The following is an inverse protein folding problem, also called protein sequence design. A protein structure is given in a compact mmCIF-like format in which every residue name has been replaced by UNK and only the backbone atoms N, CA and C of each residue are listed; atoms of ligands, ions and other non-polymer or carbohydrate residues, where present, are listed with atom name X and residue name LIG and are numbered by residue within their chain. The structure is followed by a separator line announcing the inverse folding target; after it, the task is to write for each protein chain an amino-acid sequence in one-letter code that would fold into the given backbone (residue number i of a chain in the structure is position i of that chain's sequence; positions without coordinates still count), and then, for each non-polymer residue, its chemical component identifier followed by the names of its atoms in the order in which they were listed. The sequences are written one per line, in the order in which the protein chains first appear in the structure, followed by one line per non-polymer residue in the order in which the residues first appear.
data_IF_403858808203
#
_entry.id   IF_403858808203
#
_cell.length_a   1.000
_cell.length_b   1.000
_cell.length_c   1.000
_cell.angle_alpha   90.00
_cell.angle_beta   90.00
_cell.angle_gamma   90.00
#
_symmetry.space_group_name_H-M   'P 1'
#
loop_
_entity.id
_entity.type
_entity.pdbx_description
1 polymer ?
#
# COMPACT_ATOMS: atom_id res chain seq x y z
N UNK A 1 -13.48 53.41 34.65
CA UNK A 1 -12.49 52.97 33.11
C UNK A 1 -12.91 53.70 31.83
N UNK A 2 -11.89 54.77 31.79
CA UNK A 2 -11.99 55.87 29.87
C UNK A 2 -11.61 54.97 29.46
N UNK A 3 -11.91 54.22 28.34
CA UNK A 3 -11.54 53.95 27.14
C UNK A 3 -10.92 54.84 26.22
N UNK A 4 -9.80 55.49 25.51
CA UNK A 4 -9.14 56.12 25.09
C UNK A 4 -10.08 55.93 24.06
N UNK A 5 -10.57 57.00 23.02
CA UNK A 5 -11.33 57.21 21.64
C UNK A 5 -10.18 56.45 20.91
N UNK A 6 -8.99 56.81 21.04
CA UNK A 6 -7.85 56.14 19.81
C UNK A 6 -7.66 54.82 19.99
N UNK A 7 -8.03 53.92 20.68
CA UNK A 7 -8.16 52.56 21.26
C UNK A 7 -9.46 51.50 20.75
N UNK A 8 -10.14 52.84 20.81
CA UNK A 8 -11.29 52.02 19.86
C UNK A 8 -10.98 52.13 18.52
N UNK A 9 -10.75 53.53 17.94
CA UNK A 9 -10.44 53.38 16.12
C UNK A 9 -9.76 52.25 16.31
N UNK A 10 -8.61 52.48 16.69
CA UNK A 10 -7.55 51.50 16.01
C UNK A 10 -7.98 49.95 16.10
N UNK A 11 -8.66 49.38 17.32
CA UNK A 11 -9.42 47.53 17.59
C UNK A 11 -10.74 47.79 16.49
N UNK A 12 -10.92 48.72 15.99
CA UNK A 12 -11.94 48.87 14.58
C UNK A 12 -11.45 48.76 13.75
N UNK A 13 -10.09 49.02 13.36
CA UNK A 13 -9.73 48.73 12.54
C UNK A 13 -9.16 47.83 11.88
N UNK A 14 -8.64 46.92 13.04
CA UNK A 14 -8.10 45.63 13.00
C UNK A 14 -9.17 44.24 13.05
N UNK A 15 -10.36 45.00 13.73
CA UNK A 15 -12.07 43.90 12.81
C UNK A 15 -12.20 44.05 11.80
N UNK A 16 -12.22 45.72 11.47
CA UNK A 16 -12.56 45.22 10.17
C UNK A 16 -11.52 45.43 9.18
N UNK A 17 -10.12 45.09 8.87
CA UNK A 17 -9.29 44.40 8.29
C UNK A 17 -9.63 42.40 8.55
N UNK A 18 -9.43 42.53 9.54
CA UNK A 18 -9.47 40.77 9.49
C UNK A 18 -11.00 39.98 8.93
N UNK A 19 -12.19 40.90 9.22
CA UNK A 19 -12.96 40.37 8.70
C UNK A 19 -13.57 40.77 6.87
N UNK A 20 -12.46 41.90 6.80
CA UNK A 20 -12.07 41.99 4.80
C UNK A 20 -11.14 40.71 4.60
N UNK A 21 -10.24 40.02 5.43
CA UNK A 21 -9.60 39.21 5.27
C UNK A 21 -10.03 37.95 5.00
N UNK A 22 -11.06 37.70 6.15
CA UNK A 22 -11.76 36.43 6.03
C UNK A 22 -13.07 36.53 4.62
N UNK A 23 -13.82 37.59 4.41
CA UNK A 23 -14.58 37.70 2.80
C UNK A 23 -13.53 37.20 1.95
N UNK A 24 -12.68 37.84 1.42
CA UNK A 24 -11.38 37.44 1.04
C UNK A 24 -11.10 36.01 0.44
N UNK A 25 -10.72 35.87 1.89
CA UNK A 25 -10.64 34.46 1.78
C UNK A 25 -11.81 33.45 1.23
N UNK A 26 -12.92 33.40 2.02
CA UNK A 26 -14.34 32.99 1.39
C UNK A 26 -14.30 33.17 0.41
N UNK A 27 -14.05 34.33 -0.77
CA UNK A 27 -14.25 34.44 -2.16
C UNK A 27 -12.84 33.24 -3.00
N UNK A 28 -11.60 33.66 -2.61
CA UNK A 28 -10.81 32.79 -3.17
C UNK A 28 -11.26 31.30 -2.98
N UNK A 29 -11.70 30.87 -1.80
CA UNK A 29 -11.93 29.48 -1.62
C UNK A 29 -13.46 29.13 -2.34
N UNK A 30 -13.08 28.95 -4.00
CA UNK A 30 -14.26 28.40 -4.86
C UNK A 30 -14.98 27.73 -4.01
N UNK A 31 -16.61 26.87 -4.66
CA UNK A 31 -17.37 26.27 -3.91
C UNK A 31 -16.72 25.08 -3.93
N UNK A 32 -16.17 24.22 -3.06
CA UNK A 32 -15.72 23.25 -2.95
C UNK A 32 -16.45 21.99 -3.94
N UNK A 33 -15.61 21.38 -4.97
CA UNK A 33 -15.91 20.48 -5.49
C UNK A 33 -16.92 19.45 -4.84
N UNK A 34 -18.45 19.89 -5.21
CA UNK A 34 -19.27 18.35 -5.08
C UNK A 34 -18.71 17.24 -6.02
N UNK A 35 -17.92 16.26 -5.67
CA UNK A 35 -17.43 15.32 -6.53
C UNK A 35 -18.91 14.88 -7.39
N UNK A 36 -18.90 15.39 -8.62
CA UNK A 36 -20.11 14.60 -9.47
C UNK A 36 -19.57 13.71 -9.97
N UNK A 37 -20.43 12.24 -9.94
CA UNK A 37 -20.11 11.00 -9.72
C UNK A 37 -20.45 11.09 -11.23
N UNK A 38 -19.09 10.87 -11.97
CA UNK A 38 -19.05 11.20 -14.05
C UNK A 38 -19.57 9.42 -13.95
N UNK A 39 -20.27 9.49 -14.58
CA UNK A 39 -21.27 8.23 -14.84
C UNK A 39 -20.23 7.24 -16.07
N UNK A 40 -19.52 6.17 -15.48
CA UNK A 40 -18.88 4.96 -16.22
C UNK A 40 -19.18 4.97 -17.60
N UNK A 41 -19.17 5.75 -18.74
CA UNK A 41 -19.69 4.92 -20.40
C UNK A 41 -19.34 3.75 -20.24
N UNK A 42 -20.24 2.82 -20.28
CA UNK A 42 -20.01 1.84 -20.11
C UNK A 42 -19.55 1.11 -21.74
N UNK A 43 -18.54 0.74 -21.61
CA UNK A 43 -17.92 0.51 -23.18
C UNK A 43 -18.71 -0.92 -23.32
N UNK A 44 -19.56 -1.17 -24.84
CA UNK A 44 -20.26 -1.91 -25.42
C UNK A 44 -19.54 -3.54 -25.42
N UNK A 45 -18.46 -3.22 -25.50
CA UNK A 45 -17.54 -4.49 -25.70
C UNK A 45 -16.86 -5.11 -24.85
N UNK A 46 -17.56 -4.62 -23.26
CA UNK A 46 -17.06 -5.66 -22.11
C UNK A 46 -17.94 -7.27 -22.51
N UNK A 47 -16.99 -8.44 -22.14
CA UNK A 47 -18.28 -9.22 -21.84
C UNK A 47 -18.75 -9.12 -20.46
N UNK A 48 -20.16 -9.02 -20.33
CA UNK A 48 -20.69 -9.42 -19.12
C UNK A 48 -20.73 -10.61 -17.95
N UNK A 49 -20.30 -10.09 -17.01
CA UNK A 49 -20.16 -10.97 -15.78
C UNK A 49 -21.45 -12.65 -15.83
N UNK A 50 -21.00 -13.68 -16.15
CA UNK A 50 -22.03 -14.84 -16.29
C UNK A 50 -22.85 -14.73 -15.03
N UNK A 51 -23.93 -14.87 -15.38
CA UNK A 51 -25.03 -14.89 -14.11
C UNK A 51 -24.66 -16.04 -12.81
N UNK A 52 -24.57 -16.30 -11.96
CA UNK A 52 -24.14 -17.26 -10.81
C UNK A 52 -25.32 -18.50 -10.94
N UNK A 53 -24.67 -19.47 -11.50
CA UNK A 53 -25.32 -20.72 -11.58
C UNK A 53 -25.69 -21.47 -10.34
N UNK A 54 -26.82 -21.45 -9.77
CA UNK A 54 -27.67 -21.72 -8.98
C UNK A 54 -27.11 -23.03 -8.84
N UNK A 55 -26.65 -23.79 -9.57
CA UNK A 55 -26.07 -25.53 -9.10
C UNK A 55 -24.90 -25.72 -9.00
N UNK A 56 -24.43 -25.16 -8.16
CA UNK A 56 -23.00 -25.39 -7.80
C UNK A 56 -22.76 -25.57 -6.36
N UNK A 57 -21.90 -26.43 -5.89
CA UNK A 57 -21.91 -27.14 -5.05
C UNK A 57 -21.18 -26.11 -3.96
N UNK A 58 -22.05 -25.98 -2.77
CA UNK A 58 -20.91 -25.07 -1.95
C UNK A 58 -19.82 -24.92 -1.47
N UNK A 59 -19.15 -26.15 -1.70
CA UNK A 59 -18.21 -26.55 -1.21
C UNK A 59 -16.41 -25.93 -2.26
N UNK A 60 -17.28 -25.60 -3.21
CA UNK A 60 -16.47 -25.60 -3.71
C UNK A 60 -16.18 -24.01 -4.32
N UNK A 61 -15.26 -23.29 -3.46
CA UNK A 61 -14.61 -21.71 -3.34
C UNK A 61 -14.32 -21.27 -5.05
N UNK A 62 -15.78 -20.50 -5.17
CA UNK A 62 -15.52 -19.78 -6.28
C UNK A 62 -14.70 -18.48 -6.10
N UNK A 63 -13.79 -18.56 -6.61
CA UNK A 63 -12.57 -17.30 -6.85
C UNK A 63 -13.37 -15.72 -7.26
N UNK A 64 -13.54 -14.80 -6.02
CA UNK A 64 -14.45 -13.61 -6.45
C UNK A 64 -13.08 -13.04 -7.22
N UNK A 65 -13.24 -12.81 -8.39
CA UNK A 65 -12.20 -11.95 -9.56
C UNK A 65 -12.71 -12.60 -10.79
N UNK A 66 -12.98 -11.37 -11.50
CA UNK A 66 -12.16 -10.92 -12.96
C UNK A 66 -11.16 -10.07 -12.26
N UNK A 67 -9.98 -11.15 -12.34
CA UNK A 67 -8.43 -10.88 -11.79
C UNK A 67 -8.57 -9.08 -13.12
N UNK A 68 -8.15 -8.00 -12.76
CA UNK A 68 -7.76 -7.25 -13.63
C UNK A 68 -6.64 -7.84 -14.73
N UNK A 69 -6.82 -8.15 -15.83
CA UNK A 69 -5.89 -8.64 -16.66
C UNK A 69 -4.34 -7.45 -16.39
N UNK A 70 -3.29 -7.67 -15.58
CA UNK A 70 -2.47 -7.15 -15.58
C UNK A 70 -1.42 -7.43 -16.77
N UNK A 71 -1.71 -6.73 -17.93
CA UNK A 71 -0.82 -6.86 -18.98
C UNK A 71 0.38 -5.80 -18.42
N UNK A 72 1.95 -6.49 -17.74
CA UNK A 72 2.82 -5.41 -17.45
C UNK A 72 3.11 -5.94 -16.37
N UNK A 73 2.84 -7.02 -15.29
CA UNK A 73 3.59 -7.55 -14.37
C UNK A 73 4.89 -8.60 -15.36
N UNK A 74 5.57 -7.93 -16.43
CA UNK A 74 6.74 -8.18 -16.53
C UNK A 74 7.76 -8.99 -14.77
N UNK A 75 7.57 -10.49 -14.77
CA UNK A 75 8.29 -10.81 -13.51
C UNK A 75 9.79 -10.69 -14.24
N UNK A 76 10.53 -10.27 -13.73
CA UNK A 76 11.72 -9.66 -14.30
C UNK A 76 12.39 -10.78 -13.79
N UNK A 77 12.67 -11.62 -14.63
CA UNK A 77 13.56 -12.79 -14.63
C UNK A 77 14.94 -13.00 -14.20
N UNK A 78 15.54 -11.60 -14.25
CA UNK A 78 16.27 -10.98 -13.78
C UNK A 78 16.88 -10.92 -12.39
N UNK A 79 15.71 -10.57 -11.90
CA UNK A 79 15.43 -10.84 -9.99
C UNK A 79 15.90 -11.81 -9.21
N UNK A 80 15.94 -12.73 -10.41
CA UNK A 80 16.66 -14.32 -9.26
C UNK A 80 17.93 -13.90 -9.47
N UNK A 81 18.65 -13.23 -9.16
CA UNK A 81 20.07 -13.27 -8.81
C UNK A 81 20.43 -13.86 -7.94
N UNK A 82 21.05 -15.23 -7.92
CA UNK A 82 21.96 -15.72 -6.55
C UNK A 82 23.07 -14.93 -6.69
N UNK A 83 22.87 -15.25 -5.12
CA UNK A 83 23.52 -14.41 -4.29
C UNK A 83 23.33 -12.75 -4.72
N UNK A 84 22.16 -12.17 -4.67
CA UNK A 84 21.66 -11.04 -4.70
C UNK A 84 21.44 -10.19 -3.20
N UNK A 85 21.36 -8.71 -3.10
CA UNK A 85 21.27 -8.28 -1.77
C UNK A 85 20.49 -9.13 -1.42
N UNK A 86 20.66 -8.76 0.27
CA UNK A 86 19.23 -9.60 1.40
C UNK A 86 18.85 -11.17 0.83
N UNK A 87 20.24 -12.07 0.30
CA UNK A 87 19.52 -13.27 0.47
C UNK A 87 20.24 -14.01 1.37
N UNK A 88 19.26 -15.32 1.58
CA UNK A 88 19.74 -16.05 2.29
C UNK A 88 19.82 -15.41 4.13
N UNK A 89 18.65 -14.21 3.84
CA UNK A 89 18.56 -13.39 5.25
C UNK A 89 19.64 -12.39 5.36
N UNK A 90 21.04 -12.40 4.45
CA UNK A 90 22.00 -11.22 4.70
C UNK A 90 21.81 -9.92 5.22
N UNK A 91 22.81 -9.27 5.21
CA UNK A 91 22.17 -7.80 6.02
C UNK A 91 22.57 -7.01 4.31
N UNK A 92 21.71 -6.15 4.45
CA UNK A 92 21.98 -5.78 3.09
C UNK A 92 22.56 -4.01 3.63
N UNK A 93 23.68 -3.84 3.55
CA UNK A 93 24.13 -2.23 3.87
C UNK A 93 24.32 -1.35 2.68
N UNK A 94 23.52 -0.25 2.77
CA UNK A 94 23.66 0.89 1.86
C UNK A 94 24.95 2.22 2.41
N UNK A 95 25.77 2.39 1.15
CA UNK A 95 26.39 3.39 1.14
C UNK A 95 25.93 4.35 1.70
N UNK A 96 26.96 5.87 2.12
CA UNK A 96 26.37 7.24 2.32
C UNK A 96 25.94 7.97 1.69
N UNK A 97 25.66 7.48 -0.14
CA UNK A 97 24.69 7.84 -0.84
C UNK A 97 23.35 8.12 -1.22
N UNK A 98 23.00 6.78 -0.37
CA UNK A 98 21.67 6.76 0.10
C UNK A 98 20.72 7.54 0.99
N UNK A 99 21.72 8.24 1.83
CA UNK A 99 21.25 8.33 3.07
C UNK A 99 19.82 9.03 3.24
N UNK A 100 19.86 10.25 2.62
CA UNK A 100 18.82 11.24 2.06
C UNK A 100 17.60 10.53 1.67
N UNK A 101 17.48 9.56 0.64
CA UNK A 101 16.37 8.20 0.62
C UNK A 101 15.93 7.67 1.12
N UNK A 102 16.89 7.24 2.38
CA UNK A 102 16.63 6.28 3.33
C UNK A 102 16.10 6.92 3.84
N UNK A 103 16.12 7.71 4.57
CA UNK A 103 15.77 9.00 5.28
C UNK A 103 14.31 9.37 4.82
N UNK A 104 13.94 9.56 4.04
CA UNK A 104 12.83 9.98 3.69
C UNK A 104 12.05 8.53 3.71
N UNK A 105 12.40 7.66 3.43
CA UNK A 105 11.45 6.68 2.88
C UNK A 105 11.20 5.69 4.56
N UNK A 106 11.88 5.75 5.32
CA UNK A 106 11.65 5.65 7.04
C UNK A 106 10.44 6.81 7.23
N UNK A 107 11.02 7.95 6.79
CA UNK A 107 9.79 8.96 7.39
C UNK A 107 8.62 8.39 7.22
N UNK A 108 8.12 8.40 5.66
CA UNK A 108 7.32 7.70 5.12
C UNK A 108 6.50 6.48 5.58
N UNK A 109 7.28 5.72 5.33
CA UNK A 109 6.68 4.43 5.66
C UNK A 109 7.17 3.14 6.67
N UNK A 110 8.31 4.10 7.60
CA UNK A 110 8.84 3.48 9.07
C UNK A 110 10.09 3.08 8.66
N UNK A 111 9.95 2.23 7.56
CA UNK A 111 11.47 1.40 7.33
C UNK A 111 12.00 1.78 6.11
N UNK A 112 13.56 1.25 5.89
CA UNK A 112 14.16 1.39 4.71
C UNK A 112 13.79 0.70 3.46
N UNK A 113 12.64 1.40 2.61
CA UNK A 113 12.73 1.85 1.58
C UNK A 113 12.95 0.89 0.61
N UNK A 114 14.24 2.08 0.27
CA UNK A 114 14.93 1.49 -0.84
C UNK A 114 16.02 0.52 -0.83
N UNK A 115 16.52 0.15 -0.03
CA UNK A 115 17.03 -1.93 0.48
C UNK A 115 16.10 -2.28 0.14
N UNK A 116 15.30 -2.45 0.77
CA UNK A 116 13.30 -3.55 0.38
C UNK A 116 13.71 -3.25 -1.15
N UNK A 117 13.54 -2.38 -1.67
CA UNK A 117 13.18 -2.15 -3.54
C UNK A 117 14.24 -3.00 -4.16
N UNK A 118 15.34 -2.93 -3.63
CA UNK A 118 16.54 -3.89 -4.27
C UNK A 118 16.49 -5.33 -4.15
N UNK A 119 16.20 -5.62 -2.84
CA UNK A 119 15.97 -6.93 -2.50
C UNK A 119 14.88 -7.80 -3.39
N UNK A 120 15.44 -8.57 -4.02
CA UNK A 120 14.62 -9.53 -4.50
C UNK A 120 12.87 -9.77 -3.95
N UNK A 121 11.87 -9.90 -4.47
CA UNK A 121 10.74 -10.12 -4.12
C UNK A 121 10.46 -11.74 -3.85
N UNK A 122 11.67 -12.98 -4.37
CA UNK A 122 11.45 -13.98 -4.42
C UNK A 122 12.57 -14.81 -3.65
N UNK A 123 13.12 -13.83 -2.99
CA UNK A 123 14.88 -13.92 -2.16
C UNK A 123 14.59 -15.59 -0.95
N UNK A 124 15.45 -15.85 -0.95
CA UNK A 124 15.71 -16.71 -0.05
C UNK A 124 15.92 -16.70 1.38
N UNK A 125 15.55 -17.07 2.46
CA UNK A 125 16.04 -16.59 3.95
C UNK A 125 16.46 -17.81 4.50
N UNK A 126 17.52 -17.75 6.10
CA UNK A 126 17.82 -18.63 6.25
C UNK A 126 16.79 -19.30 7.12
N UNK A 127 17.19 -20.24 7.48
CA UNK A 127 16.32 -21.49 8.49
C UNK A 127 16.76 -21.30 9.60
N UNK A 128 15.70 -20.62 10.51
CA UNK A 128 15.96 -20.50 12.05
C UNK A 128 15.39 -21.54 13.15
N UNK A 129 14.75 -22.32 12.17
CA UNK A 129 14.12 -23.05 13.12
C UNK A 129 15.27 -24.41 14.19
N UNK A 130 15.01 -25.30 15.21
CA UNK A 130 15.75 -26.02 15.45
C UNK A 130 15.29 -27.15 15.02
N UNK A 131 16.58 -27.84 15.14
CA UNK A 131 17.03 -29.05 14.10
C UNK A 131 15.79 -30.64 13.88
N UNK A 132 14.76 -30.62 15.59
CA UNK A 132 14.03 -31.54 15.61
C UNK A 132 12.81 -31.09 14.90
N UNK A 133 12.41 -29.89 14.31
CA UNK A 133 11.55 -29.14 13.28
C UNK A 133 11.51 -29.97 11.85
N UNK A 134 12.71 -30.18 11.62
CA UNK A 134 13.07 -30.91 10.51
C UNK A 134 12.01 -32.25 10.12
N UNK A 135 12.46 -32.88 11.39
CA UNK A 135 11.77 -34.26 11.50
C UNK A 135 10.07 -34.46 12.30
N UNK A 136 9.74 -33.74 12.08
CA UNK A 136 8.01 -33.79 12.30
C UNK A 136 6.95 -34.36 11.30
N UNK A 137 6.96 -35.40 11.18
CA UNK A 137 5.77 -35.85 10.44
C UNK A 137 4.42 -35.78 10.58
N UNK A 138 3.45 -34.70 9.25
CA UNK A 138 2.36 -34.60 9.73
C UNK A 138 1.51 -35.62 8.78
N UNK A 139 0.30 -35.27 9.01
CA UNK A 139 -0.63 -36.42 7.98
C UNK A 139 -1.10 -35.03 6.70
N UNK A 140 -1.33 -35.73 5.36
CA UNK A 140 -1.04 -35.64 4.30
C UNK A 140 -2.88 -34.68 4.19
N UNK A 141 -3.44 -35.06 5.19
CA UNK A 141 -5.01 -34.43 5.18
C UNK A 141 -5.51 -33.28 6.23
N UNK A 142 -4.63 -32.14 5.85
CA UNK A 142 -4.70 -30.92 6.32
C UNK A 142 -5.76 -29.96 5.94
N UNK A 143 -6.26 -29.14 6.45
CA UNK A 143 -7.27 -28.45 6.22
C UNK A 143 -6.61 -27.84 5.44
N UNK A 144 -7.73 -26.89 4.27
CA UNK A 144 -7.54 -25.84 3.52
C UNK A 144 -7.15 -24.54 4.64
N UNK A 145 -6.12 -23.57 3.87
CA UNK A 145 -6.44 -22.04 4.76
C UNK A 145 -6.11 -21.13 3.59
N UNK A 146 -7.15 -20.46 4.17
CA UNK A 146 -7.20 -18.72 3.65
C UNK A 146 -6.17 -17.80 4.37
N UNK A 147 -5.10 -17.25 3.69
CA UNK A 147 -4.28 -15.46 4.09
C UNK A 147 -5.41 -14.72 3.60
N UNK A 148 -5.65 -13.79 4.97
CA UNK A 148 -5.94 -12.24 4.35
C UNK A 148 -5.07 -11.65 4.95
N UNK A 149 -4.68 -10.49 4.09
CA UNK A 149 -3.42 -9.75 4.14
C UNK A 149 -4.34 -8.61 3.99
N UNK A 150 -4.37 -7.41 5.34
CA UNK A 150 -5.01 -6.32 4.99
C UNK A 150 -3.88 -5.44 5.23
N UNK A 151 -3.61 -4.30 4.68
CA UNK A 151 -2.85 -3.48 4.50
C UNK A 151 -3.29 -1.54 4.23
N UNK A 152 -2.33 -0.73 4.44
CA UNK A 152 -2.90 0.75 4.81
C UNK A 152 -2.02 1.31 3.88
N UNK A 153 -1.84 2.23 2.58
CA UNK A 153 -0.20 2.64 2.58
C UNK A 153 1.15 1.63 2.67
N UNK A 154 0.83 0.50 2.42
CA UNK A 154 2.20 -0.36 2.47
C UNK A 154 3.05 -0.17 1.35
N UNK A 155 4.48 -0.20 1.48
CA UNK A 155 5.45 -0.54 0.66
C UNK A 155 5.21 -1.31 -0.41
N UNK A 156 5.32 -1.19 -1.66
CA UNK A 156 5.20 -2.16 -2.63
C UNK A 156 5.82 -3.46 -2.84
N UNK A 157 6.81 -3.24 -2.14
CA UNK A 157 8.21 -4.37 -2.36
C UNK A 157 8.00 -5.30 -1.47
N UNK A 158 7.17 -4.60 0.04
CA UNK A 158 7.10 -5.56 1.35
C UNK A 158 5.88 -6.27 1.14
N UNK A 159 5.09 -5.58 0.59
CA UNK A 159 3.63 -6.16 0.46
C UNK A 159 3.84 -7.52 -0.38
N UNK A 160 4.17 -6.81 -1.81
CA UNK A 160 4.55 -8.20 -2.47
C UNK A 160 5.29 -9.23 -2.05
N UNK A 161 6.75 -9.00 -1.37
CA UNK A 161 7.37 -10.06 -0.72
C UNK A 161 6.63 -11.06 0.26
N UNK A 162 5.62 -10.54 0.85
CA UNK A 162 4.56 -11.11 1.74
C UNK A 162 3.85 -12.01 0.75
N UNK A 163 3.17 -11.88 -0.12
CA UNK A 163 2.52 -12.34 -0.78
C UNK A 163 3.28 -13.78 -1.74
N UNK A 164 4.78 -13.35 -2.51
CA UNK A 164 5.13 -14.20 -2.97
C UNK A 164 5.91 -14.88 -2.01
N UNK A 165 6.36 -14.33 -0.43
CA UNK A 165 6.43 -15.59 0.25
C UNK A 165 5.48 -16.54 0.72
N UNK A 166 4.27 -16.02 0.86
CA UNK A 166 3.32 -16.95 1.12
C UNK A 166 2.72 -17.97 -0.08
N UNK A 167 2.97 -18.12 -1.48
CA UNK A 167 2.55 -18.61 -2.72
C UNK A 167 3.79 -19.67 -2.69
N UNK A 168 5.03 -19.08 -2.24
CA UNK A 168 6.39 -19.91 -2.28
C UNK A 168 7.12 -20.98 -1.22
N UNK A 169 6.34 -20.71 -0.09
CA UNK A 169 6.34 -21.67 0.95
C UNK A 169 4.91 -22.11 1.72
N UNK A 170 4.04 -22.37 1.00
CA UNK A 170 2.54 -22.90 1.51
C UNK A 170 2.17 -23.83 0.00
N UNK A 171 2.19 -25.37 0.54
CA UNK A 171 1.85 -26.04 0.22
C UNK A 171 0.33 -26.00 -0.41
#
# INVERSE_FOLDING_TARGET
MRLKPGFLLRSLLVLATFLALLFLWSSLSGPGRTEERTGREENPNLPQPAKPDVNVPKNKFQPVVPWPRVEGIEVDLDSMVVGGPGEEGKPFVLGPDYKDAVQASIKEFGFNMVASDMISLDRTVNDLRHDECKYWHYEDNLLTSSVVIVFHNEGWSTLMRTVHSVIKRTP
#
